data_IF_490406419158
#
_entry.id   IF_490406419158
#
_cell.length_a   1.000
_cell.length_b   1.000
_cell.length_c   1.000
_cell.angle_alpha   90.00
_cell.angle_beta   90.00
_cell.angle_gamma   90.00
#
_symmetry.space_group_name_H-M   'P 1'
#
loop_
_entity.id
_entity.type
_entity.pdbx_description
1 polymer ?
#
# COMPACT_ATOMS: atom_id res chain seq x y z
N UNK A 1 -3.93 22.54 19.50
CA UNK A 1 -4.99 21.81 19.30
C UNK A 1 -4.37 20.67 18.79
N UNK A 2 -5.23 19.89 19.19
CA UNK A 2 -4.75 18.26 18.82
C UNK A 2 -4.06 17.88 17.37
N UNK A 3 -3.29 16.88 16.80
CA UNK A 3 -3.09 16.83 15.59
C UNK A 3 -4.31 16.25 14.86
N UNK A 4 -4.15 16.20 13.74
CA UNK A 4 -5.33 15.16 12.82
C UNK A 4 -4.82 13.93 12.82
N UNK A 5 -5.56 12.89 12.54
CA UNK A 5 -5.89 11.47 12.47
C UNK A 5 -5.60 11.71 11.06
N UNK A 6 -4.40 11.27 10.19
CA UNK A 6 -4.44 11.09 8.69
C UNK A 6 -3.91 9.56 8.27
N UNK A 7 -4.84 8.82 7.65
CA UNK A 7 -4.48 7.46 6.62
C UNK A 7 -4.43 7.75 5.10
N UNK A 8 -3.05 8.12 4.83
CA UNK A 8 -2.32 7.80 3.67
C UNK A 8 -2.80 6.68 2.69
N UNK A 9 -3.25 7.15 1.92
CA UNK A 9 -3.37 5.39 1.48
C UNK A 9 -2.96 5.80 -0.54
N UNK A 10 -1.91 5.37 -0.90
CA UNK A 10 -0.96 5.26 -2.09
C UNK A 10 -0.43 3.65 -3.03
N UNK A 11 -0.44 3.69 -4.68
CA UNK A 11 -0.02 2.79 -5.05
C UNK A 11 1.13 2.40 -4.75
N UNK A 12 1.77 3.67 -4.63
CA UNK A 12 3.40 3.58 -4.17
C UNK A 12 3.95 5.03 -3.69
N UNK A 13 4.76 4.20 -2.89
CA UNK A 13 5.79 4.61 -1.94
C UNK A 13 6.67 4.77 -2.20
N UNK A 14 7.86 5.67 -1.71
CA UNK A 14 9.46 5.82 -2.17
C UNK A 14 10.02 4.94 -0.90
N UNK A 15 11.20 4.14 -1.24
CA UNK A 15 11.60 3.34 -0.14
C UNK A 15 10.93 2.00 -0.24
N UNK A 16 9.52 1.45 -0.61
CA UNK A 16 8.86 0.43 -0.87
C UNK A 16 8.93 -0.23 -2.48
N UNK A 17 8.18 0.61 -3.44
CA UNK A 17 7.89 0.25 -4.90
C UNK A 17 7.81 1.98 -5.47
N UNK A 18 8.38 1.87 -6.15
CA UNK A 18 8.25 3.49 -7.29
C UNK A 18 8.45 3.28 -8.57
N UNK A 19 7.54 3.82 -9.47
CA UNK A 19 7.87 4.21 -10.88
C UNK A 19 7.78 5.72 -10.97
N UNK A 20 7.06 6.42 -10.33
CA UNK A 20 7.48 7.78 -10.18
C UNK A 20 7.08 8.38 -9.71
N UNK A 21 6.87 9.84 -9.13
CA UNK A 21 6.70 11.32 -8.64
C UNK A 21 5.79 10.88 -7.64
N UNK A 22 4.50 10.18 -7.78
CA UNK A 22 3.46 9.62 -6.75
C UNK A 22 4.52 9.12 -5.33
N UNK A 23 5.51 8.17 -5.83
CA UNK A 23 6.20 7.39 -4.38
C UNK A 23 7.02 9.14 -3.75
N UNK A 24 7.32 9.62 -4.22
CA UNK A 24 8.04 11.10 -3.84
C UNK A 24 7.32 11.38 -2.58
N UNK A 25 6.00 11.75 -3.18
CA UNK A 25 5.00 12.63 -2.44
C UNK A 25 4.61 11.75 -1.66
N UNK A 26 4.24 10.28 -1.48
CA UNK A 26 3.36 9.33 -0.75
C UNK A 26 4.62 9.16 0.77
N UNK A 27 5.94 9.25 0.38
CA UNK A 27 7.01 9.30 1.03
C UNK A 27 7.30 10.29 1.84
N UNK A 28 7.14 11.46 1.30
CA UNK A 28 7.60 12.98 1.84
C UNK A 28 6.46 13.66 3.00
N UNK A 29 4.97 13.67 2.71
CA UNK A 29 3.86 14.16 3.23
C UNK A 29 3.91 13.74 4.46
N UNK A 30 3.59 12.11 4.49
CA UNK A 30 3.72 11.47 5.60
C UNK A 30 4.41 12.18 6.69
N UNK A 31 5.90 12.05 6.63
CA UNK A 31 6.68 12.66 7.59
C UNK A 31 6.73 13.84 8.17
N UNK A 32 6.45 15.07 7.01
CA UNK A 32 6.21 16.28 7.09
C UNK A 32 4.98 16.36 8.44
N UNK A 33 3.60 15.98 7.77
CA UNK A 33 2.27 15.49 8.67
C UNK A 33 2.84 15.18 10.29
N UNK A 34 4.01 13.75 10.27
CA UNK A 34 3.63 13.28 10.84
C UNK A 34 5.18 14.44 12.22
N UNK A 35 6.07 14.87 11.34
CA UNK A 35 7.00 15.98 12.33
C UNK A 35 5.82 17.20 12.85
N UNK A 36 4.66 17.68 11.95
CA UNK A 36 4.14 18.63 12.66
C UNK A 36 2.53 18.12 13.72
N UNK A 37 3.25 17.46 14.11
CA UNK A 37 2.03 16.84 15.41
C UNK A 37 1.05 15.87 14.76
N UNK A 38 0.83 15.53 14.23
CA UNK A 38 -0.46 14.52 13.50
C UNK A 38 -0.09 12.80 13.58
N UNK A 39 -0.97 12.88 13.83
CA UNK A 39 -0.94 10.62 13.81
C UNK A 39 -1.13 10.40 12.27
N UNK A 40 -0.54 9.50 11.61
CA UNK A 40 0.01 9.18 10.15
C UNK A 40 0.48 7.85 10.20
N UNK A 41 -0.42 7.08 9.52
CA UNK A 41 -0.21 6.08 8.63
C UNK A 41 -0.63 5.78 6.89
N UNK A 42 0.06 4.70 6.73
CA UNK A 42 0.44 4.54 4.89
C UNK A 42 -0.23 3.24 4.66
N UNK A 43 -1.49 3.10 3.60
CA UNK A 43 -1.78 2.07 3.49
C UNK A 43 -0.97 2.29 2.34
N UNK A 44 -1.08 0.70 1.46
CA UNK A 44 -0.53 0.25 -0.05
C UNK A 44 -0.18 -0.94 -0.15
N UNK A 45 -0.21 -1.82 -1.59
CA UNK A 45 -0.02 -3.29 -1.99
C UNK A 45 0.86 -3.60 -1.42
N UNK A 46 1.08 -5.49 -1.21
CA UNK A 46 2.02 -5.81 -0.46
C UNK A 46 2.72 -6.26 -2.18
N UNK A 47 3.18 -5.27 -2.60
CA UNK A 47 3.90 -5.66 -4.16
C UNK A 47 5.11 -6.74 -4.27
N UNK A 48 5.04 -7.80 -4.81
CA UNK A 48 6.14 -8.69 -5.42
C UNK A 48 7.75 -7.87 -4.72
N UNK A 49 7.85 -6.79 -5.35
CA UNK A 49 9.11 -6.24 -5.14
C UNK A 49 9.38 -5.90 -3.76
N UNK A 50 8.21 -5.56 -3.03
CA UNK A 50 8.22 -5.43 -1.81
C UNK A 50 8.93 -6.82 -1.03
N UNK A 51 7.85 -8.05 -1.55
CA UNK A 51 7.99 -9.01 -0.26
C UNK A 51 9.49 -9.78 -0.65
N UNK A 52 10.34 -9.41 -1.83
CA UNK A 52 11.47 -9.83 -2.55
C UNK A 52 12.72 -9.01 -1.82
N UNK A 53 12.47 -7.89 -1.44
CA UNK A 53 13.20 -6.57 -0.67
C UNK A 53 13.92 -7.18 0.43
N UNK A 54 14.58 -6.39 1.55
CA UNK A 54 15.39 -6.68 2.02
C UNK A 54 14.37 -5.10 2.98
N UNK A 55 13.36 -4.65 2.71
CA UNK A 55 12.68 -4.06 3.44
C UNK A 55 11.91 -5.00 5.28
N UNK A 56 12.25 -4.56 6.01
CA UNK A 56 11.77 -5.24 7.21
C UNK A 56 9.96 -5.32 6.97
N UNK A 57 9.54 -6.25 7.14
CA UNK A 57 8.15 -6.22 7.07
C UNK A 57 7.46 -7.63 7.83
N UNK A 58 6.36 -7.57 8.72
CA UNK A 58 6.12 -8.42 9.34
C UNK A 58 4.74 -8.45 9.43
N UNK A 59 4.55 -9.91 9.25
CA UNK A 59 2.91 -10.39 8.97
C UNK A 59 1.99 -10.20 10.62
N UNK A 60 0.94 -9.67 10.34
CA UNK A 60 -0.37 -9.27 11.31
C UNK A 60 -0.94 -10.54 11.38
N UNK A 61 -1.84 -11.14 12.25
CA UNK A 61 -2.87 -11.92 12.38
C UNK A 61 -4.05 -11.34 11.78
N UNK A 62 -4.53 -10.24 11.33
CA UNK A 62 -5.37 -9.53 10.80
C UNK A 62 -5.87 -10.03 8.83
N UNK A 63 -6.98 -10.40 9.12
CA UNK A 63 -7.11 -10.93 7.74
C UNK A 63 -8.96 -9.86 7.36
N UNK A 64 -8.52 -9.47 6.49
CA UNK A 64 -9.35 -8.50 5.80
C UNK A 64 -10.47 -9.37 5.00
N UNK A 65 -11.82 -8.82 5.18
CA UNK A 65 -12.60 -9.17 3.87
C UNK A 65 -13.00 -8.23 2.78
N UNK A 66 -12.43 -8.20 2.31
CA UNK A 66 -12.89 -7.14 1.16
C UNK A 66 -14.07 -7.52 -0.14
N UNK A 67 -15.22 -6.74 0.19
CA UNK A 67 -16.24 -7.25 -1.03
C UNK A 67 -15.79 -7.01 -2.25
N UNK A 68 -15.86 -7.83 -3.13
CA UNK A 68 -15.85 -7.01 -4.71
C UNK A 68 -17.04 -8.13 -5.52
N UNK A 69 -18.37 -7.16 -5.56
CA UNK A 69 -19.40 -7.55 -5.95
C UNK A 69 -19.94 -8.64 -5.26
N UNK A 70 -20.11 -9.71 -5.89
CA UNK A 70 -20.63 -10.95 -5.55
C UNK A 70 -19.74 -11.78 -4.73
N UNK A 71 -18.39 -11.69 -4.57
CA UNK A 71 -16.67 -12.42 -3.92
C UNK A 71 -16.48 -11.52 -2.70
N UNK A 72 -16.40 -12.68 -1.96
CA UNK A 72 -14.95 -11.74 -1.17
C UNK A 72 -14.00 -12.48 -1.01
N UNK A 73 -13.27 -11.41 -1.07
CA UNK A 73 -11.80 -11.90 -1.49
C UNK A 73 -11.09 -11.41 0.38
N UNK A 74 -10.17 -12.02 0.57
CA UNK A 74 -9.35 -12.69 2.03
C UNK A 74 -7.79 -11.02 1.50
N UNK A 75 -8.11 -10.01 2.56
CA UNK A 75 -6.78 -9.48 2.31
C UNK A 75 -5.93 -9.96 3.56
N UNK A 76 -4.57 -10.35 3.53
CA UNK A 76 -3.92 -10.29 4.48
C UNK A 76 -2.69 -9.17 4.78
N UNK A 77 -2.99 -8.71 6.22
CA UNK A 77 -2.71 -7.21 6.37
C UNK A 77 -1.04 -7.45 7.19
N UNK A 78 0.04 -6.80 6.56
CA UNK A 78 1.60 -6.72 7.04
C UNK A 78 2.22 -4.93 6.83
N UNK A 79 2.79 -5.32 8.04
CA UNK A 79 3.33 -4.29 9.05
C UNK A 79 4.27 -3.46 8.32
N UNK A 80 5.21 -2.68 8.77
CA UNK A 80 6.16 -2.04 8.18
C UNK A 80 6.55 -0.82 8.79
N UNK A 81 7.41 0.15 8.33
CA UNK A 81 7.47 1.43 8.89
C UNK A 81 8.24 2.41 7.78
N UNK A 82 7.93 3.11 7.74
CA UNK A 82 8.39 4.13 6.61
C UNK A 82 9.94 4.70 7.15
N UNK A 83 11.28 4.89 6.89
CA UNK A 83 12.67 4.54 6.59
C UNK A 83 12.64 6.32 7.44
N UNK A 84 13.15 6.43 8.63
CA UNK A 84 13.96 7.78 9.47
C UNK A 84 12.50 8.86 9.77
N UNK A 85 11.63 7.66 9.88
CA UNK A 85 10.30 8.36 10.42
C UNK A 85 9.35 7.32 11.35
N UNK A 86 8.78 7.39 12.40
CA UNK A 86 7.58 6.69 13.09
C UNK A 86 6.17 6.15 12.51
N UNK A 87 5.98 6.83 11.16
CA UNK A 87 5.16 6.63 10.42
C UNK A 87 4.79 5.02 10.33
N UNK A 88 3.75 4.50 10.48
CA UNK A 88 3.65 2.89 10.37
C UNK A 88 3.20 2.73 8.84
N UNK A 89 3.34 1.54 8.12
CA UNK A 89 3.04 1.44 6.39
C UNK A 89 2.33 0.20 6.77
N UNK A 90 1.30 0.19 6.05
CA UNK A 90 0.22 -1.12 6.85
C UNK A 90 0.26 -2.02 5.07
N UNK A 91 0.85 -2.52 4.98
CA UNK A 91 1.09 -3.58 3.62
C UNK A 91 0.04 -4.47 3.00
N UNK A 92 -1.00 -4.27 2.44
CA UNK A 92 -2.20 -4.84 1.81
C UNK A 92 -1.76 -6.09 0.67
N UNK A 93 -1.56 -7.06 1.25
CA UNK A 93 -1.61 -8.44 0.52
C UNK A 93 -2.91 -9.33 -0.28
N UNK A 94 -2.62 -9.57 -1.23
CA UNK A 94 -3.55 -10.41 -2.18
C UNK A 94 -2.58 -11.14 -3.46
N UNK A 95 -2.55 -12.03 -2.82
CA UNK A 95 -0.89 -12.70 -4.04
C UNK A 95 -1.34 -12.61 -5.55
N UNK A 96 -2.13 -13.10 -6.30
CA UNK A 96 -3.20 -12.38 -7.50
C UNK A 96 -3.51 -11.40 -8.00
N UNK A 97 -3.52 -10.45 -6.66
CA UNK A 97 -3.39 -8.93 -7.56
C UNK A 97 -1.99 -8.23 -7.44
N UNK A 98 -0.79 -8.68 -6.26
CA UNK A 98 -0.06 -7.87 -6.03
C UNK A 98 1.73 -8.87 -6.25
N UNK A 99 1.46 -10.13 -6.22
CA UNK A 99 2.57 -10.91 -5.98
C UNK A 99 3.03 -11.13 -8.18
N UNK A 100 3.03 -10.41 -8.30
CA UNK A 100 3.56 -10.18 -9.84
C UNK A 100 4.62 -9.32 -10.16
N UNK A 101 4.87 -10.31 -11.48
CA UNK A 101 6.20 -10.60 -11.80
C UNK A 101 7.16 -8.95 -12.40
N UNK A 102 8.86 -9.50 -12.19
CA UNK A 102 9.72 -8.54 -12.46
C UNK A 102 10.12 -7.33 -11.53
N UNK A 103 10.58 -7.38 -10.19
CA UNK A 103 10.54 -6.86 -9.36
C UNK A 103 11.93 -6.28 -9.26
N UNK A 104 13.04 -6.31 -10.47
CA UNK A 104 14.50 -6.07 -10.80
C UNK A 104 13.76 -4.55 -11.73
N UNK A 105 12.67 -4.57 -12.12
CA UNK A 105 12.58 -3.07 -13.27
C UNK A 105 11.48 -2.11 -12.76
N UNK A 106 11.04 -2.24 -11.64
CA UNK A 106 10.09 -1.59 -10.64
C UNK A 106 8.69 -2.17 -12.01
N UNK A 107 8.49 -3.46 -12.56
CA UNK A 107 7.77 -3.60 -13.16
C UNK A 107 6.71 -4.44 -12.31
N UNK A 108 5.69 -4.58 -12.28
CA UNK A 108 4.48 -5.63 -11.45
C UNK A 108 3.58 -4.80 -10.86
N UNK A 109 4.15 -3.49 -10.68
CA UNK A 109 3.15 -2.65 -9.79
C UNK A 109 1.95 -2.22 -11.19
N UNK A 110 1.73 -1.61 -12.49
CA UNK A 110 0.84 -1.97 -12.96
C UNK A 110 1.14 -1.84 -14.23
N UNK A 111 2.16 -2.43 -14.73
CA UNK A 111 2.56 -3.25 -16.33
C UNK A 111 3.32 -4.58 -16.39
N UNK A 112 2.96 -5.44 -17.14
CA UNK A 112 3.76 -6.98 -17.54
C UNK A 112 4.55 -6.62 -18.46
N UNK A 113 5.85 -7.40 -19.14
CA UNK A 113 6.41 -7.59 -20.37
C UNK A 113 5.56 -8.73 -21.49
N UNK A 114 5.46 -8.39 -22.19
CA UNK A 114 4.48 -9.33 -23.25
C UNK A 114 5.78 -8.95 -24.82
N UNK A 115 5.96 -9.93 -24.97
CA UNK A 115 6.64 -9.63 -26.59
C UNK A 115 7.85 -8.64 -25.97
N UNK A 116 8.44 -8.28 -25.34
CA UNK A 116 9.42 -7.51 -25.45
C UNK A 116 9.18 -5.87 -25.30
N UNK A 117 7.67 -5.71 -25.43
CA UNK A 117 6.86 -4.55 -24.85
C UNK A 117 6.63 -4.63 -23.56
N UNK A 118 6.15 -3.43 -22.97
CA UNK A 118 5.53 -3.01 -21.73
C UNK A 118 4.02 -2.77 -22.28
N UNK A 119 2.93 -3.33 -21.48
CA UNK A 119 1.79 -3.43 -21.45
C UNK A 119 0.94 -3.87 -20.16
N UNK A 120 0.43 -2.91 -20.06
CA UNK A 120 -0.43 -2.76 -18.79
C UNK A 120 -1.67 -3.66 -18.78
N UNK A 121 -1.65 -3.95 -16.83
CA UNK A 121 -2.59 -5.25 -16.72
C UNK A 121 -4.03 -4.96 -17.08
N UNK A 122 -4.52 -5.77 -17.47
CA UNK A 122 -5.93 -5.69 -18.53
C UNK A 122 -6.93 -5.70 -16.53
N UNK A 123 -6.39 -6.23 -15.84
CA UNK A 123 -7.10 -6.23 -14.23
C UNK A 123 -6.69 -4.96 -13.52
N UNK A 124 -6.06 -4.19 -13.78
CA UNK A 124 -5.50 -2.60 -13.32
C UNK A 124 -6.84 -1.93 -12.24
N UNK A 125 -7.73 -2.25 -13.28
CA UNK A 125 -9.15 -1.03 -12.57
C UNK A 125 -9.77 -2.07 -11.45
N UNK A 126 -9.87 -3.16 -11.22
CA UNK A 126 -9.79 -4.94 -10.18
C UNK A 126 -9.16 -4.76 -9.19
N UNK A 127 -7.91 -4.22 -9.32
CA UNK A 127 -7.02 -4.93 -8.78
C UNK A 127 -7.09 -3.39 -7.87
N UNK A 128 -6.81 -2.34 -8.46
CA UNK A 128 -7.06 -0.94 -7.41
C UNK A 128 -8.32 -0.59 -6.76
N UNK A 129 -9.79 -0.81 -7.55
CA UNK A 129 -10.71 -0.87 -6.89
C UNK A 129 -10.77 -1.90 -5.30
N UNK A 130 -10.02 -3.32 -5.59
CA UNK A 130 -9.90 -4.06 -4.49
C UNK A 130 -9.00 -3.40 -3.25
N UNK A 131 -7.67 -2.44 -4.07
CA UNK A 131 -7.00 -1.69 -2.76
C UNK A 131 -7.75 -0.49 -2.08
N UNK A 132 -8.69 0.29 -2.64
CA UNK A 132 -9.46 0.99 -2.20
C UNK A 132 -10.57 0.63 -1.43
N UNK A 133 -11.15 -0.60 -2.26
CA UNK A 133 -11.87 -1.50 -0.43
C UNK A 133 -11.39 -1.74 0.87
N UNK A 134 -9.98 -2.68 0.20
CA UNK A 134 -9.49 -2.68 1.45
C UNK A 134 -8.74 -1.86 2.52
N UNK A 135 -8.60 -0.78 2.10
CA UNK A 135 -8.16 0.65 2.49
C UNK A 135 -9.14 1.03 3.59
N UNK A 136 -10.76 0.79 3.33
CA UNK A 136 -11.69 1.25 4.01
C UNK A 136 -11.88 -0.05 5.01
N UNK A 137 -11.58 -1.39 5.09
CA UNK A 137 -11.64 -2.37 5.58
C UNK A 137 -10.50 -2.29 6.82
N UNK A 138 -9.59 -1.90 6.40
CA UNK A 138 -7.87 -1.86 7.32
C UNK A 138 -8.75 -0.53 8.72
N UNK A 139 -9.50 0.22 8.19
CA UNK A 139 -9.63 1.31 9.18
C UNK A 139 -10.08 0.82 10.79
N UNK A 140 -10.90 0.49 11.23
CA UNK A 140 -11.14 -0.25 12.59
C UNK A 140 -9.40 -0.67 13.16
N UNK A 141 -8.27 -1.50 12.33
CA UNK A 141 -6.97 -2.14 12.86
C UNK A 141 -6.03 -1.12 12.84
N UNK A 142 -5.88 0.30 12.70
CA UNK A 142 -5.03 1.10 12.85
C UNK A 142 -4.77 1.56 14.13
N UNK A 143 -5.63 1.43 14.95
CA UNK A 143 -5.80 1.95 16.71
C UNK A 143 -5.91 3.50 16.77
N UNK A 144 -6.36 3.51 15.54
CA UNK A 144 -6.76 5.22 15.99
C UNK A 144 -8.24 5.17 14.13
N UNK A 145 -8.71 5.74 14.68
CA UNK A 145 -9.89 6.73 13.74
C UNK A 145 -9.33 7.73 13.06
N UNK A 146 -9.38 7.83 11.57
CA UNK A 146 -8.25 8.92 10.94
C UNK A 146 -9.74 9.67 11.08
N UNK A 147 -9.18 11.22 10.98
CA UNK A 147 -10.18 12.35 10.52
C UNK A 147 -10.24 12.51 9.30
N UNK A 148 -8.93 11.87 8.56
CA UNK A 148 -8.94 12.14 7.17
C UNK A 148 -8.35 11.18 6.13
N UNK A 149 -9.20 10.59 5.37
CA UNK A 149 -8.45 9.72 4.62
C UNK A 149 -7.58 10.57 3.14
N UNK A 150 -6.34 10.07 2.89
CA UNK A 150 -5.82 10.82 1.46
C UNK A 150 -5.26 10.13 0.33
#
# INVERSE_FOLDING_TARGET
>A
MPGLRVLLASSEVAGFAKTGGLADVAAALPRALSRLGNQVAIAMPLYAAIRRSNIPIERTNVVLPVPMGPRVLACRLYRSQLANSEVPVYLIEHEPYYDRDNPREGRGLYQQQSGGNRTDYADNAERFVFFSRAVMELVPHLGFTPDVIH
#
